data_IF_937125597149
#
_entry.id   IF_937125597149
#
_cell.length_a   1.000
_cell.length_b   1.000
_cell.length_c   1.000
_cell.angle_alpha   90.00
_cell.angle_beta   90.00
_cell.angle_gamma   90.00
#
_symmetry.space_group_name_H-M   'P 1'
#
loop_
_entity.id
_entity.type
_entity.pdbx_description
1 polymer ?
#
# COMPACT_ATOMS: atom_id res chain seq x y z
N UNK A 1 -5.88 -2.86 -7.64
CA UNK A 1 -5.45 -3.70 -7.32
C UNK A 1 -4.85 -4.49 -6.30
N UNK A 2 -5.45 -4.68 -5.33
CA UNK A 2 -4.69 -5.26 -3.77
C UNK A 2 -3.94 -6.62 -3.91
N UNK A 3 -2.97 -6.82 -3.60
CA UNK A 3 -2.21 -7.67 -3.92
C UNK A 3 -1.92 -8.46 -1.80
N UNK A 4 -2.30 -9.25 -1.54
CA UNK A 4 -2.17 -9.77 0.15
C UNK A 4 -0.28 -10.79 -0.21
N UNK A 5 0.36 -10.10 0.50
CA UNK A 5 1.55 -10.98 0.91
C UNK A 5 1.48 -12.17 1.71
N UNK A 6 1.52 -13.62 1.16
CA UNK A 6 1.77 -14.68 1.85
C UNK A 6 -0.05 -15.60 1.36
N UNK A 7 0.02 -14.61 0.37
CA UNK A 7 -2.22 -15.05 0.07
C UNK A 7 -3.24 -14.84 0.93
N UNK A 8 -4.35 -14.78 0.73
CA UNK A 8 -5.66 -14.48 1.73
C UNK A 8 -6.43 -14.01 0.80
N UNK A 9 -7.87 -14.52 0.57
CA UNK A 9 -9.01 -13.76 0.36
C UNK A 9 -9.55 -12.53 0.98
N UNK A 10 -8.79 -12.15 2.09
CA UNK A 10 -9.47 -11.39 3.02
C UNK A 10 -8.55 -10.02 3.16
N UNK A 11 -8.30 -9.15 2.98
CA UNK A 11 -7.25 -7.94 3.77
C UNK A 11 -8.02 -8.13 5.50
N UNK A 12 -6.77 -8.08 5.86
CA UNK A 12 -6.73 -7.56 7.67
C UNK A 12 -6.06 -6.27 7.84
N UNK A 13 -5.94 -5.93 8.58
CA UNK A 13 -4.99 -4.60 9.64
C UNK A 13 -3.76 -5.72 10.04
N UNK A 14 -2.89 -4.56 9.89
CA UNK A 14 -1.58 -5.44 9.99
C UNK A 14 -1.06 -6.60 8.91
N UNK A 15 -1.74 -6.50 7.62
CA UNK A 15 -1.44 -7.54 6.79
C UNK A 15 -0.14 -7.01 5.74
N UNK A 16 0.61 -7.56 5.58
CA UNK A 16 1.63 -7.20 4.44
C UNK A 16 0.86 -7.03 3.69
N UNK A 17 1.07 -6.26 2.38
CA UNK A 17 0.17 -5.91 1.35
C UNK A 17 0.60 -4.95 0.44
N UNK A 18 0.10 -5.43 -1.00
CA UNK A 18 1.56 -4.05 -1.96
C UNK A 18 -0.44 -3.78 -2.17
N UNK A 19 -0.42 -2.62 -3.36
CA UNK A 19 -0.80 -1.54 -3.87
C UNK A 19 -0.54 -1.63 -5.47
N UNK A 20 -1.05 -1.98 -6.64
CA UNK A 20 -1.01 -2.31 -7.69
C UNK A 20 -1.57 -1.49 -8.76
N UNK A 21 -1.46 -0.57 -9.06
CA UNK A 21 -2.42 0.53 -10.27
C UNK A 21 -2.73 -0.61 -11.61
N UNK A 22 -3.77 -0.22 -11.48
CA UNK A 22 -4.26 -0.86 -12.66
C UNK A 22 -3.71 -1.45 -14.17
N UNK A 23 -3.78 0.38 -14.42
CA UNK A 23 -3.52 0.80 -16.32
C UNK A 23 -1.80 0.54 -16.24
N UNK A 24 -1.33 1.10 -15.28
CA UNK A 24 0.02 1.02 -15.30
C UNK A 24 1.16 -0.15 -14.90
N UNK A 25 0.53 -0.98 -13.82
CA UNK A 25 1.27 -2.10 -13.49
C UNK A 25 1.93 -1.68 -12.48
N UNK A 26 2.06 -0.52 -11.90
CA UNK A 26 3.02 0.20 -10.57
C UNK A 26 2.88 -0.48 -9.36
N UNK A 27 3.51 -0.69 -8.56
CA UNK A 27 3.27 -1.12 -7.30
C UNK A 27 3.28 0.83 -6.38
N UNK A 28 2.48 0.73 -5.73
CA UNK A 28 2.84 2.27 -4.89
C UNK A 28 3.99 2.21 -3.80
N UNK A 29 4.88 2.85 -4.05
CA UNK A 29 6.20 2.86 -3.42
C UNK A 29 6.37 3.88 -2.82
N UNK A 30 7.41 4.00 -1.64
CA UNK A 30 7.43 5.49 -1.00
C UNK A 30 9.55 4.43 -0.58
N UNK A 31 10.54 5.67 -0.54
CA UNK A 31 11.31 5.37 -0.08
C UNK A 31 11.99 6.62 0.53
N UNK A 32 13.38 6.42 0.81
CA UNK A 32 14.47 7.68 1.23
C UNK A 32 15.05 8.93 0.93
N UNK A 33 13.79 9.32 -0.24
CA UNK A 33 13.83 10.59 -0.99
C UNK A 33 13.00 11.67 -0.41
N UNK A 34 13.80 12.64 -0.23
CA UNK A 34 12.83 13.44 0.73
C UNK A 34 12.86 14.76 -0.14
N UNK A 35 11.78 15.46 -0.24
CA UNK A 35 11.78 16.63 -0.73
C UNK A 35 12.42 18.09 0.18
N UNK A 36 13.30 18.44 -0.37
CA UNK A 36 13.93 19.68 0.52
C UNK A 36 13.24 21.18 1.16
N UNK A 37 12.69 21.55 0.30
CA UNK A 37 12.01 23.02 -0.03
C UNK A 37 10.77 22.97 0.86
N UNK A 38 9.37 22.81 -0.24
CA UNK A 38 8.15 22.83 0.15
C UNK A 38 7.74 21.24 0.70
N UNK A 39 7.16 21.00 1.66
CA UNK A 39 6.99 19.61 2.54
C UNK A 39 8.37 18.86 2.63
N UNK A 40 9.04 19.35 3.11
CA UNK A 40 10.68 19.26 3.65
C UNK A 40 10.49 18.01 4.84
N UNK A 41 11.17 17.35 4.28
CA UNK A 41 11.19 15.76 5.23
C UNK A 41 10.33 14.55 4.86
N UNK A 42 9.27 15.31 3.79
CA UNK A 42 8.36 14.30 3.65
C UNK A 42 9.02 13.46 2.65
N UNK A 43 8.95 11.93 2.49
CA UNK A 43 9.21 11.23 1.51
C UNK A 43 8.37 11.18 0.28
N UNK A 44 9.03 10.80 -1.10
CA UNK A 44 8.48 10.26 -2.28
C UNK A 44 7.76 9.20 -2.31
N UNK A 45 6.38 9.58 -3.19
CA UNK A 45 5.42 7.92 -3.27
C UNK A 45 5.61 8.33 -4.77
N UNK A 46 5.72 7.31 -5.41
CA UNK A 46 5.36 6.87 -6.85
C UNK A 46 5.23 5.37 -7.18
N UNK A 47 5.07 5.09 -8.79
CA UNK A 47 5.09 3.73 -8.68
C UNK A 47 6.04 3.04 -9.45
N UNK A 48 6.35 1.98 -9.12
CA UNK A 48 7.50 1.22 -9.54
C UNK A 48 7.34 -0.19 -10.03
N UNK A 49 7.41 -0.32 -11.21
CA UNK A 49 7.29 -2.15 -12.14
C UNK A 49 8.09 -3.13 -11.04
N UNK A 50 8.88 -3.12 -10.36
CA UNK A 50 9.11 -4.18 -9.12
C UNK A 50 8.24 -4.23 -8.12
N UNK A 51 8.39 -5.58 -7.65
CA UNK A 51 8.21 -5.95 -6.35
C UNK A 51 9.32 -5.79 -5.35
N UNK A 52 9.51 -4.91 -4.56
CA UNK A 52 10.42 -4.19 -3.58
C UNK A 52 10.18 -4.13 -2.50
N UNK A 53 10.73 -3.96 -1.62
CA UNK A 53 10.27 -4.13 0.44
C UNK A 53 9.66 -2.97 0.41
N UNK A 54 10.43 -1.69 -0.34
CA UNK A 54 10.16 -0.37 0.09
C UNK A 54 8.43 -0.54 -0.52
N UNK A 55 7.69 -1.31 -1.14
CA UNK A 55 6.09 -1.38 -1.60
C UNK A 55 5.50 -2.34 -1.04
N UNK A 56 5.99 -2.27 0.23
CA UNK A 56 4.68 -3.56 1.28
C UNK A 56 4.31 -2.67 2.47
N UNK A 57 3.43 -2.20 2.13
CA UNK A 57 2.12 -1.52 3.18
C UNK A 57 1.49 -1.82 3.99
N UNK A 58 1.02 -1.62 5.08
CA UNK A 58 0.39 -2.38 6.35
C UNK A 58 -1.11 -1.40 6.53
N UNK A 59 -2.11 -1.85 6.36
CA UNK A 59 -3.14 -0.85 7.47
C UNK A 59 -3.26 -0.93 8.80
N UNK A 60 -2.83 1.05 9.16
CA UNK A 60 -3.06 0.85 10.49
C UNK A 60 -4.00 1.88 11.06
N UNK A 61 -4.28 1.88 11.97
CA UNK A 61 -5.35 2.59 12.91
C UNK A 61 -6.70 2.81 12.34
N UNK A 62 -7.16 1.90 11.52
CA UNK A 62 -8.68 2.27 11.17
C UNK A 62 -9.57 1.79 11.62
N UNK A 63 -10.71 2.14 11.55
CA UNK A 63 -11.55 1.98 11.77
C UNK A 63 -12.59 1.31 10.72
N UNK A 64 -13.07 0.00 11.36
CA UNK A 64 -13.62 -0.73 10.29
C UNK A 64 -15.19 -1.16 10.64
N UNK A 65 -15.74 -1.07 9.34
CA UNK A 65 -17.63 -0.90 9.38
C UNK A 65 -17.93 -2.61 9.69
N UNK A 66 -19.20 -2.73 10.15
CA UNK A 66 -19.35 -4.18 10.06
C UNK A 66 -19.48 -4.83 8.62
N UNK A 67 -19.09 -6.24 8.44
CA UNK A 67 -19.03 -6.88 7.53
C UNK A 67 -20.50 -7.39 7.05
N UNK A 68 -21.79 -6.40 6.05
CA UNK A 68 -23.13 -6.73 5.73
C UNK A 68 -22.85 -8.74 5.40
N UNK A 69 -23.70 -9.11 6.12
CA UNK A 69 -24.19 -10.50 6.07
C UNK A 69 -24.84 -10.50 4.49
N UNK A 70 -24.32 -10.94 4.10
CA UNK A 70 -24.93 -10.99 2.60
C UNK A 70 -25.84 -12.02 3.09
N UNK A 71 -27.17 -12.27 2.60
CA UNK A 71 -28.39 -12.99 2.97
C UNK A 71 -28.05 -13.78 2.21
#
# INVERSE_FOLDING_TARGET
>A
MLEIEGGGKTWRQNQRIRLRHVDTGGYLHSHDRKYTRIAGGQQEVCGVGDKRPDNVWLAAEGVYFPVSQAK
#
